data_IF_964286112596
#
_entry.id   IF_964286112596
#
_cell.length_a   1.000
_cell.length_b   1.000
_cell.length_c   1.000
_cell.angle_alpha   90.00
_cell.angle_beta   90.00
_cell.angle_gamma   90.00
#
_symmetry.space_group_name_H-M   'P 1'
#
loop_
_entity.id
_entity.type
_entity.pdbx_description
1 polymer ?
#
# COMPACT_ATOMS: atom_id res chain seq x y z
N UNK A 1 -12.33 -8.81 9.34
CA UNK A 1 -11.75 -8.98 9.44
C UNK A 1 -10.78 -10.17 8.96
N UNK A 2 -10.53 -11.54 9.34
CA UNK A 2 -10.08 -12.36 8.42
C UNK A 2 -9.73 -12.54 6.88
N UNK A 3 -10.96 -12.57 6.23
CA UNK A 3 -10.69 -11.72 4.74
C UNK A 3 -10.25 -10.82 4.46
N UNK A 4 -9.91 -9.67 4.83
CA UNK A 4 -9.23 -8.29 4.87
C UNK A 4 -7.91 -8.57 4.58
N UNK A 5 -7.54 -9.71 5.78
CA UNK A 5 -5.96 -10.05 6.11
C UNK A 5 -5.82 -10.62 4.87
N UNK A 6 -6.41 -11.69 4.53
CA UNK A 6 -6.09 -12.97 3.32
C UNK A 6 -5.65 -11.85 2.27
N UNK A 7 -7.02 -11.23 2.04
CA UNK A 7 -6.68 -9.86 0.32
C UNK A 7 -5.54 -9.43 0.41
N UNK A 8 -5.51 -8.73 1.66
CA UNK A 8 -3.98 -7.81 1.71
C UNK A 8 -2.58 -9.12 1.65
N UNK A 9 -2.96 -10.33 2.39
CA UNK A 9 -1.56 -11.09 2.56
C UNK A 9 -1.16 -11.51 0.81
N UNK A 10 -2.60 -11.87 0.30
CA UNK A 10 -2.48 -12.67 -1.00
C UNK A 10 -1.93 -11.55 -2.39
N UNK A 11 -2.77 -10.35 -2.32
CA UNK A 11 -3.10 -10.36 -3.50
C UNK A 11 -2.16 -8.74 -3.03
N UNK A 12 -1.75 -7.92 -2.23
CA UNK A 12 -1.23 -6.70 -2.03
C UNK A 12 0.15 -6.68 -1.72
N UNK A 13 0.08 -7.35 -0.44
CA UNK A 13 1.54 -7.49 0.53
C UNK A 13 2.17 -9.38 0.32
N UNK A 14 2.48 -9.25 -0.79
CA UNK A 14 2.33 -11.27 -0.60
C UNK A 14 3.58 -11.67 0.06
N UNK A 15 3.95 -12.74 1.22
CA UNK A 15 4.77 -12.92 1.79
C UNK A 15 5.49 -13.68 0.54
N UNK A 16 5.34 -14.38 -0.58
CA UNK A 16 5.93 -14.98 -1.14
C UNK A 16 6.89 -14.53 -2.40
N UNK A 17 6.92 -13.30 -1.67
CA UNK A 17 7.91 -11.80 -1.98
C UNK A 17 9.84 -12.77 -1.95
N UNK A 18 9.87 -13.73 -1.58
CA UNK A 18 11.45 -14.18 -1.00
C UNK A 18 10.88 -15.15 -2.51
N UNK A 19 10.67 -15.62 -2.91
CA UNK A 19 10.85 -16.33 -4.45
C UNK A 19 11.51 -15.59 -5.25
N UNK A 20 13.37 -16.12 -5.87
CA UNK A 20 13.55 -15.45 -7.24
C UNK A 20 12.41 -14.79 -8.25
N UNK A 21 12.18 -13.77 -8.46
CA UNK A 21 11.67 -13.25 -9.97
C UNK A 21 10.17 -13.32 -9.78
N UNK A 22 9.60 -13.26 -8.18
CA UNK A 22 8.56 -12.93 -7.96
C UNK A 22 8.31 -11.27 -6.87
N UNK A 23 7.07 -11.14 -7.51
CA UNK A 23 7.15 -9.53 -7.12
C UNK A 23 5.75 -9.62 -6.63
N UNK A 24 5.40 -9.17 -5.66
CA UNK A 24 4.19 -8.76 -4.89
C UNK A 24 3.50 -7.67 -5.52
N UNK A 25 2.40 -7.37 -5.68
CA UNK A 25 1.71 -6.21 -6.38
C UNK A 25 2.29 -4.53 -5.57
N UNK A 26 2.22 -4.90 -4.37
CA UNK A 26 2.95 -3.33 -3.58
C UNK A 26 4.28 -3.11 -4.34
N UNK A 27 5.42 -3.95 -4.75
CA UNK A 27 6.29 -3.99 -5.00
C UNK A 27 6.62 -3.31 -6.18
N UNK A 28 5.76 -2.63 -6.92
CA UNK A 28 5.30 -1.60 -8.34
C UNK A 28 6.18 -0.62 -7.84
N UNK A 29 6.17 -0.14 -6.65
CA UNK A 29 6.86 0.70 -5.92
C UNK A 29 7.95 1.09 -5.62
N UNK A 30 8.55 0.04 -5.38
CA UNK A 30 9.67 0.20 -5.02
C UNK A 30 10.75 -1.01 -5.89
N UNK A 31 10.27 -1.85 -5.54
CA UNK A 31 11.28 -3.18 -6.58
C UNK A 31 12.00 -2.55 -7.82
N UNK A 32 13.31 -1.94 -7.69
CA UNK A 32 13.92 -2.22 -9.35
C UNK A 32 13.91 -3.53 -10.03
N UNK A 33 14.26 -4.22 -9.81
CA UNK A 33 14.43 -5.62 -11.00
C UNK A 33 12.67 -6.40 -11.15
N UNK A 34 11.90 -5.24 -11.60
CA UNK A 34 10.72 -5.53 -12.35
C UNK A 34 10.41 -4.77 -13.76
N UNK A 35 10.18 -5.34 -14.55
CA UNK A 35 9.76 -5.18 -15.95
C UNK A 35 8.78 -4.18 -16.11
N UNK A 36 9.08 -3.11 -17.04
CA UNK A 36 7.95 -1.61 -17.37
C UNK A 36 6.71 -2.88 -17.44
N UNK A 37 6.49 -3.32 -17.90
CA UNK A 37 4.96 -4.16 -18.86
C UNK A 37 4.06 -4.81 -17.31
N UNK A 38 5.24 -5.67 -16.52
CA UNK A 38 4.58 -6.79 -15.47
C UNK A 38 4.51 -5.36 -14.38
N UNK A 39 5.67 -4.16 -14.25
CA UNK A 39 5.37 -3.32 -13.49
C UNK A 39 3.30 -2.65 -13.60
N UNK A 40 3.14 -2.05 -14.87
CA UNK A 40 2.17 -1.57 -15.10
C UNK A 40 0.80 -2.20 -15.10
N UNK A 41 0.93 -3.86 -14.74
CA UNK A 41 0.05 -5.18 -14.91
C UNK A 41 -0.23 -4.38 -12.76
N UNK A 42 0.73 -5.27 -12.20
CA UNK A 42 1.31 -4.61 -11.02
C UNK A 42 0.45 -3.86 -10.53
N UNK A 43 0.90 -2.50 -11.19
CA UNK A 43 0.33 -1.33 -10.35
C UNK A 43 -0.99 -1.04 -10.44
N UNK A 44 -1.69 -1.55 -11.98
CA UNK A 44 -3.27 -1.71 -11.85
C UNK A 44 -4.03 -2.66 -11.15
N UNK A 45 -3.43 -3.57 -10.91
CA UNK A 45 -3.72 -4.78 -9.86
C UNK A 45 -3.90 -3.77 -8.80
N UNK A 46 -2.62 -3.81 -8.12
CA UNK A 46 -2.45 -2.50 -6.61
C UNK A 46 -3.77 -2.18 -6.54
N UNK A 47 -4.02 -1.10 -7.42
CA UNK A 47 -5.27 0.01 -7.58
C UNK A 47 -6.80 -0.64 -7.14
N UNK A 48 -6.86 -1.81 -8.01
CA UNK A 48 -7.74 -2.73 -8.32
C UNK A 48 -8.10 -3.38 -6.85
N UNK A 49 -6.99 -3.72 -6.18
CA UNK A 49 -7.07 -4.79 -5.02
C UNK A 49 -7.53 -3.85 -3.75
N UNK A 50 -6.92 -2.38 -3.73
CA UNK A 50 -7.13 -1.05 -2.96
C UNK A 50 -8.69 -0.92 -2.47
N UNK A 51 -9.40 -0.99 -3.97
CA UNK A 51 -10.93 -0.78 -4.31
C UNK A 51 -11.33 -2.18 -3.73
N UNK A 52 -10.78 -3.28 -3.88
CA UNK A 52 -11.38 -4.74 -2.86
C UNK A 52 -11.38 -4.49 -1.63
N UNK A 53 -10.80 -3.86 -1.24
CA UNK A 53 -10.19 -3.79 0.06
C UNK A 53 -11.16 -2.38 1.03
N UNK A 54 -10.86 -1.30 -0.09
CA UNK A 54 -12.49 -0.29 0.55
C UNK A 54 -14.27 -0.61 0.22
N UNK A 55 -13.85 -1.87 -0.59
CA UNK A 55 -15.50 -2.52 -0.56
C UNK A 55 -15.68 -3.00 0.79
N UNK A 56 -14.84 -3.70 1.39
CA UNK A 56 -14.54 -4.99 2.37
C UNK A 56 -14.52 -4.29 4.21
N UNK A 57 -13.83 -3.19 3.86
CA UNK A 57 -13.99 -2.10 5.03
C UNK A 57 -15.20 -1.69 5.59
N UNK A 58 -15.07 -2.27 7.18
CA UNK A 58 -16.78 -1.67 8.13
C UNK A 58 -17.22 -0.09 7.63
N UNK A 59 -18.28 0.09 7.10
CA UNK A 59 -18.90 1.48 6.94
C UNK A 59 -19.22 1.84 8.07
N UNK A 60 -19.17 1.86 9.31
CA UNK A 60 -19.56 2.20 10.40
C UNK A 60 -18.68 2.41 11.26
N UNK A 61 -17.25 1.37 11.33
CA UNK A 61 -16.14 1.19 12.24
C UNK A 61 -15.05 1.78 12.33
N UNK A 62 -14.60 2.76 12.82
CA UNK A 62 -13.12 3.65 13.35
C UNK A 62 -11.90 2.31 12.45
N UNK A 63 -11.90 1.15 12.74
CA UNK A 63 -11.37 0.41 12.47
C UNK A 63 -11.96 -0.64 11.46
N UNK A 64 -10.40 -1.21 10.55
CA UNK A 64 -11.18 -1.97 9.59
C UNK A 64 -12.06 -3.05 9.45
N UNK A 65 -12.23 -3.61 10.48
CA UNK A 65 -13.20 -4.67 10.66
C UNK A 65 -14.86 -4.33 11.76
N UNK A 66 -14.32 -2.57 12.23
CA UNK A 66 -15.53 -2.51 12.97
C UNK A 66 -14.75 -1.50 14.35
N UNK A 67 -16.13 -1.89 15.63
CA UNK A 67 -15.95 -0.78 15.99
C UNK A 67 -14.47 -0.94 17.11
N UNK A 68 -13.90 -2.73 17.01
CA UNK A 68 -12.31 -2.87 17.61
C UNK A 68 -11.39 -2.97 17.01
N UNK A 69 -10.02 -2.83 17.17
CA UNK A 69 -8.58 -2.97 17.23
C UNK A 69 -8.62 -4.29 16.26
N UNK A 70 -7.97 -4.79 14.82
CA UNK A 70 -8.05 -6.30 14.60
C UNK A 70 -6.81 -6.36 14.09
N UNK A 71 -6.87 -7.60 13.96
CA UNK A 71 -5.04 -7.83 13.33
C UNK A 71 -4.94 -7.29 11.79
N UNK A 72 -6.08 -7.31 10.98
CA UNK A 72 -5.86 -6.44 9.60
C UNK A 72 -6.22 -4.77 9.84
N UNK A 73 -6.00 -4.32 10.94
CA UNK A 73 -5.32 -2.89 11.02
C UNK A 73 -4.06 -3.10 11.09
N UNK A 74 -3.76 -4.44 11.78
CA UNK A 74 -1.79 -4.20 12.21
C UNK A 74 -1.59 -4.53 10.73
N UNK A 75 -1.66 -5.44 10.19
CA UNK A 75 -0.93 -5.91 9.20
C UNK A 75 -1.08 -4.84 7.66
N UNK A 76 -2.24 -4.20 7.58
CA UNK A 76 -2.33 -3.49 6.43
C UNK A 76 -1.92 -1.83 6.68
N UNK A 77 -1.59 -0.73 7.95
CA UNK A 77 -1.17 -0.03 7.98
C UNK A 77 0.24 -0.02 7.76
N UNK A 78 0.89 -0.73 7.80
CA UNK A 78 2.54 -0.81 7.45
C UNK A 78 2.10 -0.52 5.82
N UNK A 79 1.80 -1.51 5.10
CA UNK A 79 1.28 -1.01 3.73
C UNK A 79 0.86 -0.20 3.07
N UNK A 80 0.20 0.76 4.09
CA UNK A 80 -0.56 1.96 3.17
C UNK A 80 0.48 2.85 2.87
N UNK A 81 1.13 3.11 4.50
CA UNK A 81 2.42 3.86 4.13
C UNK A 81 2.91 3.93 2.81
N UNK A 82 3.48 3.24 2.46
CA UNK A 82 4.39 2.83 1.54
C UNK A 82 3.29 3.29 0.09
N UNK A 83 1.90 3.08 -0.03
CA UNK A 83 1.39 3.30 -0.84
C UNK A 83 1.36 4.72 -0.88
N UNK A 84 1.12 5.52 0.06
CA UNK A 84 1.46 7.03 0.08
C UNK A 84 2.51 7.91 -0.10
N UNK A 85 3.79 7.07 0.50
CA UNK A 85 5.14 7.67 0.23
C UNK A 85 5.18 7.02 -0.82
N UNK A 86 5.32 6.18 -1.38
CA UNK A 86 5.66 5.79 -2.63
C UNK A 86 5.17 6.26 -3.97
N UNK A 87 3.87 5.67 -4.07
CA UNK A 87 2.57 6.31 -4.70
C UNK A 87 2.65 7.39 -6.00
N UNK A 88 2.79 8.40 -4.83
CA UNK A 88 3.11 9.71 -5.62
C UNK A 88 4.82 9.76 -6.52
N UNK A 89 4.92 9.03 -6.05
CA UNK A 89 6.92 8.85 -6.99
C UNK A 89 7.11 8.32 -7.61
N UNK A 90 6.31 6.87 -7.43
CA UNK A 90 6.55 5.89 -8.88
C UNK A 90 5.36 5.97 -9.50
N UNK A 91 4.65 6.06 -9.15
CA UNK A 91 3.14 5.59 -10.01
C UNK A 91 2.34 6.87 -10.12
N UNK A 92 3.19 8.42 -10.31
CA UNK A 92 1.95 9.61 -10.21
C UNK A 92 0.95 9.81 -8.98
N UNK A 93 0.70 8.83 -8.21
CA UNK A 93 -0.50 8.84 -7.84
C UNK A 93 -0.70 10.06 -6.71
N UNK A 94 -0.69 11.48 -6.99
CA UNK A 94 -0.79 12.11 -6.27
C UNK A 94 -1.37 12.09 -4.66
N UNK A 95 -2.62 11.77 -4.43
CA UNK A 95 -3.71 11.51 -3.21
C UNK A 95 -4.37 10.04 -3.59
N UNK A 96 -3.43 8.62 -3.21
CA UNK A 96 -3.59 7.23 -3.35
C UNK A 96 -4.77 7.02 -2.77
N UNK A 97 -5.61 7.21 -1.96
CA UNK A 97 -6.60 7.10 -1.17
C UNK A 97 -7.84 7.80 -1.44
N UNK A 98 -7.64 9.15 -2.23
CA UNK A 98 -8.95 10.50 -2.23
C UNK A 98 -9.87 9.82 -3.01
N UNK A 99 -10.01 8.48 -3.61
CA UNK A 99 -11.08 7.48 -3.94
C UNK A 99 -11.89 6.74 -3.19
N UNK A 100 -10.83 6.45 -2.30
CA UNK A 100 -11.40 5.58 -1.53
C UNK A 100 -11.93 5.94 0.12
N UNK A 101 -13.53 6.58 0.47
CA UNK A 101 -13.34 7.45 1.49
C UNK A 101 -13.51 6.72 3.21
N UNK A 102 -13.68 5.39 3.00
CA UNK A 102 -13.35 4.59 4.51
C UNK A 102 -11.87 3.91 4.39
N UNK A 103 -11.10 4.35 3.78
CA UNK A 103 -9.72 3.89 3.62
C UNK A 103 -9.14 5.23 4.09
N UNK A 104 -9.41 5.98 3.35
CA UNK A 104 -8.82 7.47 4.24
C UNK A 104 -8.90 7.79 5.46
N UNK A 105 -10.40 7.86 6.19
CA UNK A 105 -11.29 7.66 7.42
C UNK A 105 -10.08 6.90 8.27
N UNK A 106 -10.50 5.48 7.80
CA UNK A 106 -9.23 4.08 8.53
C UNK A 106 -7.85 4.70 9.00
N UNK A 107 -7.47 4.84 7.74
CA UNK A 107 -6.14 5.61 7.54
C UNK A 107 -6.06 6.36 8.36
N UNK A 108 -6.16 7.77 8.30
CA UNK A 108 -6.39 8.82 9.37
C UNK A 108 -6.87 8.46 11.17
N UNK A 109 -7.43 7.60 10.94
CA UNK A 109 -8.05 7.10 12.27
C UNK A 109 -6.86 5.99 12.97
N UNK A 110 -5.95 5.31 12.09
CA UNK A 110 -5.47 4.91 12.26
C UNK A 110 -4.14 5.90 12.99
N UNK A 111 -3.92 6.33 11.62
CA UNK A 111 -2.72 7.62 12.32
C UNK A 111 -2.45 8.59 13.26
N UNK A 112 -3.63 8.65 14.06
CA UNK A 112 -3.52 9.31 15.16
C UNK A 112 -3.47 8.69 16.57
N UNK A 113 -3.69 6.64 16.42
CA UNK A 113 -3.60 6.50 17.44
C UNK A 113 -2.06 6.19 18.10
N UNK A 114 -1.68 6.10 19.00
CA UNK A 114 -0.25 6.35 19.68
C UNK A 114 1.00 4.97 19.07
N UNK A 115 0.13 3.99 19.13
CA UNK A 115 1.21 2.78 18.45
C UNK A 115 1.21 2.86 17.27
N UNK A 116 0.33 3.39 16.24
CA UNK A 116 0.19 3.37 14.83
C UNK A 116 0.71 4.68 14.52
N UNK A 117 0.79 5.90 15.22
CA UNK A 117 1.88 6.59 14.91
C UNK A 117 3.44 6.79 14.83
N UNK A 118 3.90 5.54 16.06
CA UNK A 118 4.85 5.21 15.73
C UNK A 118 6.03 4.47 15.00
N UNK A 119 4.98 3.43 14.94
CA UNK A 119 5.10 2.57 13.37
C UNK A 119 4.88 3.46 12.32
N UNK A 120 4.85 4.20 12.22
CA UNK A 120 4.40 5.11 10.93
C UNK A 120 5.77 6.18 10.77
N UNK A 121 5.85 6.58 11.74
CA UNK A 121 7.31 7.63 11.88
C UNK A 121 8.68 6.34 11.54
N UNK A 122 8.37 5.41 11.68
CA UNK A 122 10.03 4.36 11.10
C UNK A 122 9.16 3.86 9.96
N UNK A 123 8.46 3.51 9.47
CA UNK A 123 8.14 3.44 7.97
C UNK A 123 8.41 4.47 6.99
N UNK A 124 7.39 6.02 7.37
CA UNK A 124 8.30 7.02 6.60
C UNK A 124 9.32 7.39 6.13
N UNK A 125 10.33 7.49 7.67
CA UNK A 125 11.53 7.62 7.61
C UNK A 125 11.94 6.39 6.85
N UNK A 126 11.80 5.52 6.55
CA UNK A 126 12.50 3.95 5.76
C UNK A 126 12.63 4.48 4.39
N UNK A 127 10.99 4.70 3.94
CA UNK A 127 10.38 4.77 2.42
C UNK A 127 11.36 6.39 2.45
N UNK A 128 11.44 7.08 3.06
CA UNK A 128 12.07 8.31 2.09
C UNK A 128 13.48 8.30 2.23
N UNK A 129 14.35 7.34 3.24
CA UNK A 129 16.17 7.23 3.36
C UNK A 129 15.98 6.16 2.23
N UNK A 130 15.66 5.24 2.06
CA UNK A 130 16.16 4.20 1.89
C UNK A 130 15.16 3.83 0.43
N UNK A 131 13.75 4.04 0.14
CA UNK A 131 13.05 3.65 -1.31
C UNK A 131 13.00 4.62 -2.52
N UNK A 132 12.55 5.82 -1.61
CA UNK A 132 12.45 6.97 -2.48
C UNK A 132 13.04 7.11 -3.72
N UNK A 133 14.52 6.92 -3.85
CA UNK A 133 15.53 7.08 -4.62
C UNK A 133 14.69 6.22 -6.05
N UNK A 134 14.81 4.85 -5.09
CA UNK A 134 14.33 4.01 -6.41
C UNK A 134 12.49 3.88 -7.06
N UNK A 135 11.72 4.45 -6.48
CA UNK A 135 10.38 5.14 -6.30
C UNK A 135 10.61 5.84 -7.55
N UNK A 136 11.31 7.08 -7.47
CA UNK A 136 11.73 8.32 -8.43
C UNK A 136 12.30 7.65 -9.70
N UNK A 137 13.20 6.71 -10.15
CA UNK A 137 13.68 6.31 -10.59
C UNK A 137 12.46 5.17 -11.36
N UNK A 138 11.80 4.56 -11.08
CA UNK A 138 10.54 4.02 -11.37
C UNK A 138 9.69 5.08 -11.98
N UNK A 139 9.51 6.12 -11.41
CA UNK A 139 8.29 7.41 -12.21
C UNK A 139 9.28 7.88 -13.22
N UNK A 140 10.24 8.15 -13.42
CA UNK A 140 11.00 8.51 -14.62
C UNK A 140 10.98 7.11 -15.74
N UNK A 141 11.15 6.26 -15.35
CA UNK A 141 10.57 5.18 -16.40
C UNK A 141 9.19 4.81 -16.88
N UNK A 142 8.69 4.75 -15.80
CA UNK A 142 6.87 4.78 -16.37
C UNK A 142 6.35 5.95 -17.11
N UNK A 143 6.87 7.01 -16.78
CA UNK A 143 6.66 8.16 -17.53
C UNK A 143 7.01 8.46 -18.79
N UNK A 144 8.24 7.61 -19.32
CA UNK A 144 8.66 7.67 -20.73
C UNK A 144 7.77 6.52 -21.29
N UNK A 145 6.85 5.86 -21.09
CA UNK A 145 6.17 4.28 -21.64
C UNK A 145 4.83 5.00 -21.55
N UNK A 146 3.87 6.38 -21.34
CA UNK A 146 2.76 6.28 -20.77
C UNK A 146 2.77 7.37 -22.50
#
# INVERSE_FOLDING_TARGET
AALLVRVHDIYVSSPNCTQDGYFANQSALYKKAMKIEERRERSIDLKKQLGVIEDLLDPNGPFAAGSDLSLADVVMYPTYIFVEELGPLALGWSTPFATFPKTSAWYAHCAAQPAFAAVGKDITAFCRSVLADNAKAIGEEMSSHL
#
